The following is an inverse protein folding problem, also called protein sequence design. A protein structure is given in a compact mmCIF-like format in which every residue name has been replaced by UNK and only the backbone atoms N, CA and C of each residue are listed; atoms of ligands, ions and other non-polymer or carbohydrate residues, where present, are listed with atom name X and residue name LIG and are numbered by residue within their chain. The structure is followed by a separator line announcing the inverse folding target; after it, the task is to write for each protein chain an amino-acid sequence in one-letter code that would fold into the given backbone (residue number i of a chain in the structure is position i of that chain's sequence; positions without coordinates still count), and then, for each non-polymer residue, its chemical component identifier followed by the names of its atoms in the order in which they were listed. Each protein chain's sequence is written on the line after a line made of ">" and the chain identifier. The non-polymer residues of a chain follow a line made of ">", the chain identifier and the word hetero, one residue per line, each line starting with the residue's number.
data_IF_069988096745
#
_entry.id   IF_069988096745
#
_cell.length_a   1.000
_cell.length_b   1.000
_cell.length_c   1.000
_cell.angle_alpha   90.00
_cell.angle_beta   90.00
_cell.angle_gamma   90.00
#
_symmetry.space_group_name_H-M   'P 1'
#
loop_
_entity.id
_entity.type
_entity.pdbx_description
1 polymer ?
#
# COMPACT_ATOMS: atom_id res chain seq x y z
N UNK A 1 -13.27 -14.22 3.31
CA UNK A 1 -13.22 -13.24 2.31
C UNK A 1 -13.65 -11.84 2.55
N UNK A 2 -12.85 -10.78 3.04
CA UNK A 2 -13.31 -9.34 2.93
C UNK A 2 -13.63 -8.49 2.04
N UNK A 3 -14.97 -8.29 1.96
CA UNK A 3 -15.09 -7.33 0.90
C UNK A 3 -14.35 -5.80 1.21
N UNK A 4 -13.68 -5.86 0.63
CA UNK A 4 -12.64 -4.39 0.51
C UNK A 4 -12.87 -3.14 0.03
N UNK A 5 -14.40 -3.06 -0.76
CA UNK A 5 -15.14 -2.00 -0.69
C UNK A 5 -15.67 -1.23 0.18
N UNK A 6 -15.91 -1.85 1.45
CA UNK A 6 -16.39 -1.85 3.06
C UNK A 6 -15.50 -1.77 3.84
N UNK A 7 -14.24 -1.81 3.48
CA UNK A 7 -13.19 -2.22 4.32
C UNK A 7 -12.04 -1.51 4.09
N UNK A 8 -11.98 -0.56 3.36
CA UNK A 8 -10.28 0.43 2.78
C UNK A 8 -10.52 1.75 3.97
N UNK A 9 -10.52 1.33 5.15
CA UNK A 9 -10.28 2.73 5.70
C UNK A 9 -8.98 1.93 6.87
N UNK A 10 -8.60 2.93 7.79
CA UNK A 10 -7.74 2.90 9.09
C UNK A 10 -6.36 3.07 8.66
N UNK A 11 -5.71 1.84 9.13
CA UNK A 11 -4.22 1.55 9.27
C UNK A 11 -3.55 0.71 8.10
N UNK A 12 -3.42 0.28 6.86
CA UNK A 12 -3.06 -0.60 5.89
C UNK A 12 -1.35 -0.38 5.80
N UNK A 13 -0.92 -1.56 6.15
CA UNK A 13 0.69 -1.80 6.07
C UNK A 13 0.93 -2.48 4.96
N UNK A 14 1.82 -1.94 3.94
CA UNK A 14 2.76 -2.29 2.48
C UNK A 14 3.87 -3.32 3.28
N UNK A 15 3.46 -4.33 3.50
CA UNK A 15 4.87 -5.42 4.61
C UNK A 15 5.59 -5.47 3.09
N UNK A 16 6.90 -5.72 3.82
CA UNK A 16 8.44 -5.34 3.28
C UNK A 16 8.74 -7.32 3.15
N UNK A 17 9.25 -7.45 1.99
CA UNK A 17 9.78 -8.47 1.89
C UNK A 17 11.01 -8.90 2.02
N UNK A 18 11.15 -9.52 3.21
CA UNK A 18 12.26 -10.20 3.37
C UNK A 18 12.93 -11.19 2.88
N UNK A 19 14.62 -10.79 2.58
CA UNK A 19 15.46 -11.27 1.38
C UNK A 19 16.71 -12.20 2.69
N UNK A 20 16.83 -13.13 1.88
CA UNK A 20 18.33 -13.77 3.00
C UNK A 20 18.94 -14.55 1.73
N UNK A 21 20.88 -14.19 1.51
CA UNK A 21 20.76 -14.89 0.39
C UNK A 21 20.75 -15.05 -1.23
N UNK A 22 19.69 -13.92 -1.45
CA UNK A 22 19.16 -13.63 -2.82
C UNK A 22 17.73 -14.45 -3.16
N UNK A 23 17.06 -15.06 -2.01
CA UNK A 23 16.11 -15.68 -1.54
C UNK A 23 15.07 -15.56 -0.84
N UNK A 24 13.66 -15.68 -0.81
CA UNK A 24 12.91 -15.03 0.48
C UNK A 24 12.91 -15.92 1.48
N UNK A 25 13.32 -15.25 2.29
CA UNK A 25 13.55 -15.22 3.55
C UNK A 25 12.11 -16.00 4.15
N UNK A 26 11.71 -17.08 4.09
CA UNK A 26 10.32 -17.20 4.87
C UNK A 26 10.13 -17.10 6.35
N UNK A 27 11.46 -17.23 6.81
CA UNK A 27 11.16 -17.74 8.60
C UNK A 27 11.02 -16.28 8.63
N UNK A 28 11.77 -15.32 8.40
CA UNK A 28 11.61 -13.39 8.58
C UNK A 28 10.13 -13.24 8.40
N UNK A 29 9.73 -13.67 6.95
CA UNK A 29 7.93 -13.26 6.66
C UNK A 29 6.91 -13.91 7.96
N UNK A 30 7.40 -14.80 8.11
CA UNK A 30 6.44 -15.40 8.83
C UNK A 30 6.43 -14.82 10.55
N UNK A 31 7.26 -14.58 10.61
CA UNK A 31 7.61 -13.88 12.08
C UNK A 31 7.17 -11.95 11.96
N UNK A 32 6.95 -11.73 10.84
CA UNK A 32 6.89 -10.29 10.44
C UNK A 32 5.37 -10.38 10.80
N UNK A 33 4.40 -11.41 10.23
CA UNK A 33 3.20 -11.15 10.22
C UNK A 33 2.80 -11.70 10.87
N UNK A 34 3.25 -12.17 11.74
CA UNK A 34 2.81 -12.77 13.41
C UNK A 34 2.94 -11.37 14.17
N UNK A 35 3.96 -10.72 14.17
CA UNK A 35 3.96 -9.55 14.55
C UNK A 35 3.09 -8.28 14.27
N UNK A 36 2.56 -8.37 12.95
CA UNK A 36 1.99 -7.22 12.32
C UNK A 36 0.29 -7.08 12.40
N UNK A 37 0.07 -8.64 12.40
CA UNK A 37 -1.23 -9.24 12.36
C UNK A 37 -1.95 -9.32 13.88
N UNK A 38 -0.78 -9.27 14.98
CA UNK A 38 -1.05 -8.54 16.56
C UNK A 38 -1.64 -7.52 16.04
N UNK A 39 -1.21 -6.83 15.69
CA UNK A 39 -1.27 -5.05 15.96
C UNK A 39 -2.26 -4.50 15.08
N UNK A 40 -2.53 -2.93 15.50
CA UNK A 40 -3.60 -2.82 15.25
C UNK A 40 -3.60 -2.16 13.76
N UNK A 41 -3.69 -2.97 12.80
CA UNK A 41 -3.69 -2.49 11.11
C UNK A 41 -5.03 -2.81 10.91
N UNK A 42 -5.85 -2.21 9.54
CA UNK A 42 -6.70 -2.82 9.05
C UNK A 42 -6.69 -3.35 7.70
N UNK A 43 -5.28 -4.08 7.47
CA UNK A 43 -4.69 -4.71 6.71
C UNK A 43 -3.24 -4.44 5.94
N UNK A 44 -3.11 -5.89 5.27
CA UNK A 44 -1.52 -5.78 4.90
C UNK A 44 -1.87 -5.78 3.06
N UNK A 45 -0.81 -5.22 2.08
CA UNK A 45 -0.26 -5.10 1.06
C UNK A 45 0.84 -5.70 0.87
N UNK A 46 0.82 -6.65 -0.14
CA UNK A 46 2.41 -7.60 -0.32
C UNK A 46 2.57 -6.79 -1.87
N UNK A 47 3.92 -7.22 -1.93
CA UNK A 47 4.46 -7.05 -3.16
C UNK A 47 4.35 -5.78 -3.77
N UNK A 48 4.06 -4.24 -3.17
CA UNK A 48 3.85 -3.11 -3.66
C UNK A 48 5.66 -2.45 -3.49
N UNK A 49 5.60 -1.17 -3.53
CA UNK A 49 7.10 -0.57 -3.56
C UNK A 49 7.65 -1.17 -2.69
N UNK A 50 7.25 -0.60 -1.23
CA UNK A 50 7.78 -1.33 -0.19
C UNK A 50 8.34 -2.84 -0.12
N UNK A 51 7.12 -3.56 -0.71
CA UNK A 51 7.68 -5.11 -0.89
C UNK A 51 8.50 -5.28 -2.08
N UNK A 52 9.26 -4.59 -2.56
CA UNK A 52 10.10 -4.83 -3.86
C UNK A 52 9.41 -5.43 -4.80
N UNK A 53 8.00 -5.67 -4.93
CA UNK A 53 7.05 -6.14 -5.65
C UNK A 53 7.98 -6.86 -7.27
N UNK A 54 8.66 -5.62 -7.54
CA UNK A 54 9.22 -5.51 -9.41
C UNK A 54 10.27 -6.68 -9.36
N UNK A 55 10.87 -6.87 -8.14
CA UNK A 55 11.99 -7.88 -8.08
C UNK A 55 11.50 -9.13 -7.40
N UNK A 56 10.52 -9.56 -7.50
CA UNK A 56 10.08 -10.85 -7.32
C UNK A 56 9.35 -11.38 -8.44
N UNK A 57 9.91 -12.62 -8.52
CA UNK A 57 9.31 -13.49 -9.43
C UNK A 57 8.04 -14.34 -9.54
N UNK A 58 7.43 -14.63 -10.44
CA UNK A 58 5.72 -15.30 -10.53
C UNK A 58 5.81 -15.78 -9.06
N UNK A 59 5.94 -16.85 -9.35
CA UNK A 59 6.56 -18.18 -8.29
C UNK A 59 6.50 -17.56 -6.47
N UNK A 60 7.73 -17.09 -6.58
CA UNK A 60 8.29 -15.76 -5.42
C UNK A 60 6.81 -15.24 -4.63
N UNK A 61 6.10 -14.42 -5.94
CA UNK A 61 4.56 -14.02 -5.41
C UNK A 61 3.89 -14.69 -4.54
N UNK A 62 3.24 -15.74 -5.58
CA UNK A 62 2.51 -17.08 -5.42
C UNK A 62 3.15 -17.49 -3.88
N UNK A 63 4.09 -17.56 -4.01
CA UNK A 63 4.88 -18.22 -2.36
C UNK A 63 4.64 -17.33 -1.14
N UNK A 64 5.01 -16.03 -1.55
CA UNK A 64 4.72 -14.88 -0.30
C UNK A 64 2.98 -14.79 -0.07
N UNK A 65 2.58 -14.25 -1.36
CA UNK A 65 1.03 -14.36 -0.88
C UNK A 65 -0.03 -15.93 0.32
N UNK A 66 1.01 -17.13 -0.45
CA UNK A 66 0.17 -18.26 0.42
C UNK A 66 0.64 -18.26 1.75
N UNK A 67 2.12 -17.76 2.12
CA UNK A 67 2.74 -18.13 3.23
C UNK A 67 2.02 -16.46 4.59
N UNK A 68 1.20 -15.57 3.53
CA UNK A 68 1.07 -14.54 4.27
C UNK A 68 -0.58 -14.78 4.93
N UNK A 69 -1.31 -15.66 4.06
CA UNK A 69 -2.14 -16.06 4.47
C UNK A 69 -2.69 -16.99 5.31
N UNK A 70 -1.49 -18.19 4.94
CA UNK A 70 -1.56 -18.83 6.06
C UNK A 70 -1.00 -18.35 8.01
N UNK A 71 -0.37 -17.39 7.72
CA UNK A 71 -0.03 -17.13 8.76
C UNK A 71 -1.08 -15.88 9.22
N UNK A 72 -2.01 -15.20 8.19
CA UNK A 72 -2.80 -14.57 9.09
C UNK A 72 -4.48 -14.86 9.16
N UNK A 73 -4.80 -16.29 8.62
CA UNK A 73 -5.70 -16.98 9.11
C UNK A 73 -5.60 -17.55 10.29
N UNK A 74 -4.48 -17.69 11.25
CA UNK A 74 -4.16 -18.04 12.63
C UNK A 74 -4.43 -17.68 13.73
N UNK A 75 -4.09 -16.13 13.31
CA UNK A 75 -3.74 -14.94 14.21
C UNK A 75 -5.10 -13.72 14.22
N UNK A 76 -5.62 -13.87 12.97
CA UNK A 76 -6.54 -12.71 12.73
C UNK A 76 -7.43 -12.57 11.71
N UNK A 77 -8.50 -13.56 11.97
CA UNK A 77 -9.40 -14.35 11.02
C UNK A 77 -10.41 -12.63 10.22
N UNK A 78 -9.85 -12.64 8.66
CA UNK A 78 -10.61 -11.52 8.29
C UNK A 78 -9.68 -10.19 8.05
N UNK A 79 -8.41 -10.29 8.34
CA UNK A 79 -7.48 -9.04 8.37
C UNK A 79 -7.38 -8.89 6.80
N UNK A 80 -7.87 -8.20 6.19
CA UNK A 80 -7.61 -8.57 4.70
C UNK A 80 -5.82 -7.85 4.22
N UNK A 81 -5.92 -9.04 2.85
CA UNK A 81 -4.54 -8.97 2.20
C UNK A 81 -4.70 -8.45 0.92
N UNK A 82 -4.25 -7.31 0.54
CA UNK A 82 -3.94 -7.02 -1.40
C UNK A 82 -2.58 -7.47 -1.50
N UNK A 83 -2.84 -7.72 -3.01
CA UNK A 83 -1.66 -7.63 -4.09
C UNK A 83 -1.15 -6.53 -4.35
N UNK A 84 0.14 -6.16 -4.52
CA UNK A 84 0.61 -4.86 -5.45
C UNK A 84 1.11 -5.61 -6.42
N UNK A 85 0.47 -4.65 -7.73
CA UNK A 85 0.76 -4.64 -9.14
C UNK A 85 1.04 -3.64 -9.60
N UNK A 86 2.47 -3.58 -10.31
CA UNK A 86 2.74 -2.31 -11.29
C UNK A 86 3.63 -2.87 -12.58
N UNK A 87 2.80 -2.25 -13.54
CA UNK A 87 3.47 -2.47 -15.04
C UNK A 87 2.68 -1.38 -15.77
N UNK A 88 3.78 -1.00 -17.35
CA UNK A 88 2.85 -0.32 -18.15
C UNK A 88 2.19 -0.76 -18.99
N UNK A 89 2.29 -1.87 -19.22
CA UNK A 89 1.98 -2.80 -20.35
C UNK A 89 0.80 -3.07 -19.72
N UNK A 90 -0.77 -2.70 -20.37
CA UNK A 90 -2.37 -3.52 -20.11
C UNK A 90 -2.19 -4.78 -20.04
N UNK A 91 -1.51 -5.03 -20.87
CA UNK A 91 -1.73 -6.75 -21.36
C UNK A 91 -0.83 -7.43 -20.49
N UNK A 92 0.42 -7.43 -19.95
CA UNK A 92 1.47 -8.16 -19.30
C UNK A 92 -0.02 -7.87 -18.20
N UNK A 93 -0.47 -6.92 -17.38
CA UNK A 93 -1.44 -6.90 -16.33
C UNK A 93 -2.55 -7.29 -16.20
N UNK A 94 -3.41 -7.53 -17.24
CA UNK A 94 -4.12 -8.57 -17.74
C UNK A 94 -3.80 -9.82 -17.47
N UNK A 95 -3.01 -10.48 -18.40
CA UNK A 95 -2.31 -11.67 -17.99
C UNK A 95 -2.20 -12.37 -16.30
N UNK A 96 -1.54 -11.44 -15.66
CA UNK A 96 -0.95 -11.26 -14.16
C UNK A 96 -2.22 -11.43 -13.64
N UNK A 97 -3.23 -10.69 -13.62
CA UNK A 97 -4.81 -10.76 -13.31
C UNK A 97 -5.68 -11.92 -13.29
N UNK A 98 -5.05 -12.38 -15.14
CA UNK A 98 -5.79 -13.86 -15.05
C UNK A 98 -5.18 -14.98 -14.08
N UNK A 99 -3.76 -15.11 -13.99
CA UNK A 99 -3.06 -15.82 -13.37
C UNK A 99 -3.03 -15.85 -11.64
N UNK A 100 -3.62 -14.78 -11.29
CA UNK A 100 -4.22 -14.49 -9.76
C UNK A 100 -5.17 -14.59 -9.56
N UNK A 101 -5.98 -14.87 -10.49
CA UNK A 101 -7.72 -14.70 -9.86
C UNK A 101 -8.02 -15.57 -8.39
N UNK A 102 -7.32 -16.63 -8.88
CA UNK A 102 -7.60 -17.36 -7.52
C UNK A 102 -6.86 -17.52 -6.39
N UNK A 103 -6.22 -16.63 -6.18
CA UNK A 103 -4.91 -16.49 -5.39
C UNK A 103 -5.88 -16.26 -4.21
N UNK A 104 -5.63 -16.15 -2.80
CA UNK A 104 -6.22 -15.97 -1.53
C UNK A 104 -6.24 -14.81 -1.18
N UNK A 105 -6.24 -13.40 -2.28
CA UNK A 105 -6.53 -12.08 -1.96
C UNK A 105 -7.51 -11.66 -1.51
N UNK A 106 -7.81 -10.36 -1.17
CA UNK A 106 -8.81 -9.52 -1.04
C UNK A 106 -9.00 -8.51 -2.08
N UNK A 107 -7.93 -7.99 -2.44
CA UNK A 107 -7.73 -7.49 -3.47
C UNK A 107 -6.84 -6.61 -4.33
N UNK A 108 -6.52 -5.83 -5.01
CA UNK A 108 -5.40 -5.40 -5.85
C UNK A 108 -5.06 -4.10 -5.40
N UNK A 109 -3.70 -3.57 -5.17
CA UNK A 109 -3.14 -2.15 -5.76
C UNK A 109 -2.38 -2.06 -6.48
N UNK A 110 -3.06 -0.94 -7.78
CA UNK A 110 -2.71 -1.32 -8.87
C UNK A 110 -1.68 0.57 -9.15
N UNK A 111 -0.50 0.43 -9.47
CA UNK A 111 0.04 1.61 -9.76
C UNK A 111 -0.45 2.13 -11.38
N UNK A 112 -0.63 3.64 -11.45
CA UNK A 112 -0.24 3.96 -12.55
C UNK A 112 0.50 3.75 -13.34
N UNK A 113 1.01 3.21 -14.92
CA UNK A 113 1.71 3.17 -15.67
C UNK A 113 2.69 4.25 -15.82
N UNK A 114 4.55 3.72 -15.19
CA UNK A 114 5.39 4.27 -15.12
C UNK A 114 6.02 4.45 -16.04
N UNK A 115 6.96 5.04 -16.57
CA UNK A 115 7.94 5.75 -17.71
C UNK A 115 7.48 6.26 -19.04
N UNK A 116 6.39 5.36 -18.95
CA UNK A 116 5.42 5.89 -20.94
C UNK A 116 4.62 7.05 -20.54
N UNK A 117 4.23 6.99 -19.58
CA UNK A 117 3.39 8.17 -19.44
C UNK A 117 2.29 8.96 -20.12
N UNK A 118 1.31 8.08 -20.14
CA UNK A 118 0.05 7.89 -20.94
C UNK A 118 -1.24 9.25 -20.73
N UNK A 119 -2.02 9.68 -21.90
CA UNK A 119 -2.79 10.15 -21.11
C UNK A 119 -3.94 10.12 -20.06
N UNK A 120 -4.55 11.53 -20.02
CA UNK A 120 -5.77 10.83 -18.93
C UNK A 120 -7.00 9.68 -19.59
N UNK A 121 -6.79 10.02 -20.64
CA UNK A 121 -7.83 8.95 -21.59
C UNK A 121 -6.99 7.45 -21.84
N UNK A 122 -5.70 7.40 -22.26
CA UNK A 122 -5.05 6.46 -22.03
C UNK A 122 -4.92 5.47 -20.54
N UNK A 123 -4.79 6.04 -19.22
CA UNK A 123 -5.04 6.04 -18.00
C UNK A 123 -6.58 5.36 -17.81
N UNK A 124 -7.81 6.07 -17.97
CA UNK A 124 -8.99 5.75 -17.84
C UNK A 124 -9.16 4.27 -18.56
N UNK A 125 -8.70 4.24 -19.80
CA UNK A 125 -8.77 2.82 -20.71
C UNK A 125 -8.05 1.65 -19.89
N UNK A 126 -6.87 2.17 -19.50
CA UNK A 126 -6.23 1.07 -18.92
C UNK A 126 -7.10 0.46 -17.49
N UNK A 127 -7.29 1.23 -16.60
CA UNK A 127 -7.54 0.92 -15.48
C UNK A 127 -9.04 0.28 -15.62
N UNK A 128 -9.97 1.25 -16.39
CA UNK A 128 -11.71 0.20 -16.77
C UNK A 128 -10.99 -1.48 -17.08
N UNK A 129 -9.82 -1.21 -17.98
CA UNK A 129 -9.79 -3.19 -18.60
C UNK A 129 -9.35 -3.96 -17.83
N UNK A 130 -8.43 -3.72 -16.68
CA UNK A 130 -7.87 -4.29 -15.51
C UNK A 130 -8.87 -4.60 -14.35
N UNK A 131 -10.23 -3.27 -14.07
CA UNK A 131 -11.33 -3.09 -13.06
C UNK A 131 -12.12 -4.46 -13.72
N UNK A 132 -12.13 -4.52 -15.60
CA UNK A 132 -13.37 -5.44 -15.92
C UNK A 132 -13.23 -6.69 -16.01
N UNK A 133 -11.82 -6.96 -15.65
CA UNK A 133 -11.03 -8.14 -15.87
C UNK A 133 -10.80 -8.96 -14.80
N UNK A 134 -10.58 -7.92 -13.19
CA UNK A 134 -10.03 -8.59 -12.29
C UNK A 134 -11.30 -8.99 -11.58
N UNK A 135 -10.81 -10.11 -10.82
CA UNK A 135 -11.88 -10.95 -9.95
C UNK A 135 -11.83 -10.29 -8.36
N UNK A 136 -10.93 -9.76 -7.94
CA UNK A 136 -10.67 -8.82 -6.68
C UNK A 136 -11.00 -7.17 -7.23
N UNK A 137 -11.47 -6.57 -5.74
CA UNK A 137 -11.43 -5.15 -5.98
C UNK A 137 -10.42 -4.69 -6.16
N UNK A 138 -10.05 -3.30 -7.28
CA UNK A 138 -8.97 -2.64 -7.49
C UNK A 138 -8.89 -1.45 -6.69
N UNK A 139 -8.12 -1.13 -5.94
CA UNK A 139 -7.66 0.43 -5.31
C UNK A 139 -6.71 0.75 -6.56
N UNK A 140 -6.32 1.72 -6.84
CA UNK A 140 -5.85 2.93 -7.80
C UNK A 140 -4.72 2.97 -6.98
N UNK A 141 -3.33 3.29 -7.71
CA UNK A 141 -2.03 3.72 -6.35
C UNK A 141 -1.62 5.24 -7.95
N UNK A 142 -2.00 6.35 -6.99
CA UNK A 142 -1.51 7.38 -7.87
C UNK A 142 -0.26 7.93 -7.13
N UNK A 143 1.15 7.75 -7.50
CA UNK A 143 2.31 8.09 -7.36
C UNK A 143 3.11 8.97 -8.36
N UNK A 144 3.19 10.21 -8.54
CA UNK A 144 3.50 10.82 -9.97
C UNK A 144 4.73 11.08 -9.79
N UNK A 145 5.47 11.16 -8.25
CA UNK A 145 7.25 11.09 -8.16
C UNK A 145 7.82 10.01 -8.91
N UNK A 146 7.21 8.76 -9.01
CA UNK A 146 7.54 7.77 -9.14
C UNK A 146 7.23 6.98 -10.42
N UNK A 147 5.95 7.47 -11.02
CA UNK A 147 5.61 6.81 -11.72
C UNK A 147 5.49 8.10 -13.57
N UNK A 148 5.84 9.36 -13.06
CA UNK A 148 6.74 10.38 -14.08
C UNK A 148 4.88 10.83 -14.69
N UNK A 149 3.81 9.90 -14.15
CA UNK A 149 2.63 10.69 -14.46
C UNK A 149 1.86 11.01 -13.56
N UNK A 150 1.08 11.82 -13.40
CA UNK A 150 -0.69 12.16 -12.24
C UNK A 150 -2.32 12.04 -12.88
N UNK A 151 -2.68 11.13 -12.22
CA UNK A 151 -4.03 11.13 -12.53
C UNK A 151 -4.99 12.03 -12.31
N UNK A 152 -5.34 13.04 -12.89
CA UNK A 152 -5.97 14.02 -12.40
C UNK A 152 -7.46 13.71 -11.92
N UNK A 153 -8.63 14.53 -11.49
CA UNK A 153 -9.56 14.47 -10.18
C UNK A 153 -10.64 13.79 -11.66
N UNK A 154 -10.63 14.62 -12.67
CA UNK A 154 -11.84 14.17 -13.71
C UNK A 154 -11.55 12.71 -14.12
N UNK A 155 -10.30 12.52 -14.56
CA UNK A 155 -10.42 10.77 -15.15
C UNK A 155 -10.37 10.13 -13.60
N UNK A 156 -10.30 10.08 -12.74
CA UNK A 156 -9.97 9.79 -11.36
C UNK A 156 -11.44 9.02 -10.81
N UNK A 157 -12.47 10.40 -11.17
CA UNK A 157 -13.50 10.82 -10.51
C UNK A 157 -14.65 9.81 -11.35
N UNK A 158 -14.40 9.42 -12.94
CA UNK A 158 -14.72 8.67 -14.05
C UNK A 158 -14.58 7.39 -13.72
N UNK A 159 -13.34 6.95 -13.04
CA UNK A 159 -12.83 5.76 -12.11
C UNK A 159 -13.75 4.94 -11.15
N UNK A 160 -13.97 6.05 -10.35
CA UNK A 160 -14.64 5.90 -9.41
C UNK A 160 -15.93 5.60 -9.50
N UNK A 161 -16.91 5.43 -10.89
CA UNK A 161 -18.06 4.97 -11.00
C UNK A 161 -17.76 3.59 -11.58
N UNK A 162 -16.94 3.24 -11.30
CA UNK A 162 -16.89 1.82 -12.23
C UNK A 162 -17.04 0.46 -10.66
N UNK A 163 -17.95 -0.39 -10.67
CA UNK A 163 -17.76 -1.13 -9.77
C UNK A 163 -17.33 -1.98 -8.87
N UNK A 164 -15.88 -2.38 -9.64
CA UNK A 164 -14.74 -2.86 -8.95
C UNK A 164 -13.21 -2.23 -9.11
N UNK A 165 -13.92 -0.64 -8.84
CA UNK A 165 -12.69 0.14 -8.53
C UNK A 165 -13.40 1.15 -7.15
N UNK A 166 -12.50 0.02 -6.02
CA UNK A 166 -12.81 0.45 -4.81
C UNK A 166 -12.54 1.97 -4.07
N UNK A 167 -11.10 2.27 -4.59
CA UNK A 167 -10.42 3.03 -3.68
C UNK A 167 -9.30 3.44 -4.82
N UNK A 168 -8.83 4.67 -3.86
CA UNK A 168 -6.76 5.06 -4.05
C UNK A 168 -6.16 5.01 -2.88
N UNK A 169 -4.63 4.64 -3.24
CA UNK A 169 -3.93 5.27 -2.79
C UNK A 169 -3.21 6.32 -3.11
N UNK A 170 -3.13 7.79 -2.35
CA UNK A 170 -3.04 9.06 -2.85
C UNK A 170 -1.69 9.07 -2.46
N UNK A 171 -0.72 9.40 -3.52
CA UNK A 171 0.39 9.75 -3.02
C UNK A 171 0.47 11.19 -4.01
N UNK A 172 -0.32 11.69 -4.41
CA UNK A 172 -0.28 12.39 -5.71
C UNK A 172 0.72 14.04 -4.87
N UNK A 173 1.14 14.57 -4.01
CA UNK A 173 1.51 15.33 -2.92
C UNK A 173 0.55 17.08 -3.41
N UNK A 174 -0.23 17.10 -4.10
CA UNK A 174 -0.63 18.56 -4.21
C UNK A 174 -2.45 18.34 -3.87
N UNK A 175 -1.80 18.73 -2.25
CA UNK A 175 -3.14 18.95 -1.78
C UNK A 175 -4.42 19.44 -1.98
N UNK A 176 -4.53 20.33 -2.69
CA UNK A 176 -5.53 20.92 -3.21
C UNK A 176 -6.21 19.93 -4.13
N UNK A 177 -5.44 19.04 -5.36
CA UNK A 177 -6.26 18.02 -5.93
C UNK A 177 -6.70 17.20 -4.86
N UNK A 178 -5.76 16.70 -3.64
CA UNK A 178 -6.63 15.70 -2.82
C UNK A 178 -8.10 16.03 -2.25
N UNK A 179 -7.93 17.66 -1.61
CA UNK A 179 -8.98 18.06 -1.13
C UNK A 179 -10.35 17.65 -2.10
N UNK A 180 -9.94 18.83 -3.29
CA UNK A 180 -11.11 18.71 -4.53
C UNK A 180 -11.53 17.00 -4.25
N UNK A 181 -11.14 15.84 -4.76
CA UNK A 181 -11.05 14.76 -5.06
C UNK A 181 -12.37 14.44 -3.88
N UNK A 182 -11.66 14.64 -2.21
CA UNK A 182 -12.52 14.20 -1.45
C UNK A 182 -13.83 14.85 -1.16
N UNK A 183 -14.01 16.02 -1.88
CA UNK A 183 -15.48 16.58 -1.92
C UNK A 183 -16.00 16.35 -2.94
N UNK A 184 -15.66 15.53 -4.14
CA UNK A 184 -16.44 15.19 -4.99
C UNK A 184 -16.83 13.31 -5.28
N UNK A 185 -16.05 12.81 -4.56
CA UNK A 185 -16.08 11.09 -4.86
C UNK A 185 -17.14 10.90 -4.35
N UNK A 186 -17.74 9.48 -5.10
CA UNK A 186 -18.89 9.02 -4.87
C UNK A 186 -18.32 8.32 -3.11
N UNK A 187 -19.55 8.01 -2.23
CA UNK A 187 -19.14 7.58 -1.32
C UNK A 187 -18.63 6.05 -0.66
N UNK A 188 -19.10 5.28 -1.63
CA UNK A 188 -18.40 4.27 -1.96
C UNK A 188 -16.70 3.98 -2.28
N UNK A 189 -16.24 5.17 -2.62
CA UNK A 189 -14.84 5.04 -3.02
C UNK A 189 -13.73 5.48 -2.07
N UNK A 190 -13.27 4.90 -1.64
CA UNK A 190 -12.46 5.16 -0.65
C UNK A 190 -11.04 5.93 -0.99
N UNK A 191 -10.79 6.87 0.06
CA UNK A 191 -9.29 7.29 -0.58
C UNK A 191 -8.05 7.35 0.89
N UNK A 192 -7.40 6.26 0.35
CA UNK A 192 -6.29 6.38 1.57
C UNK A 192 -5.02 7.39 1.26
N UNK A 193 -4.41 7.68 2.15
CA UNK A 193 -2.76 8.76 2.10
C UNK A 193 -2.17 7.86 2.01
N UNK A 194 -1.61 7.60 1.11
CA UNK A 194 -0.01 6.94 0.81
C UNK A 194 1.14 7.68 0.91
N UNK A 195 1.53 8.69 1.24
CA UNK A 195 2.84 10.03 1.23
C UNK A 195 2.56 9.89 3.11
N UNK A 196 3.89 9.39 3.40
CA UNK A 196 3.54 9.04 5.28
C UNK A 196 4.07 10.49 6.05
N UNK A 197 5.20 11.26 5.17
CA UNK A 197 5.28 12.52 5.47
C UNK A 197 3.46 13.83 5.83
N UNK A 198 2.66 13.35 4.57
CA UNK A 198 1.27 14.62 4.44
C UNK A 198 0.07 13.43 5.37
N UNK A 199 0.14 12.62 5.86
CA UNK A 199 -0.69 11.61 6.48
C UNK A 199 -1.60 12.27 7.47
N UNK A 200 -1.43 13.03 8.45
CA UNK A 200 -1.83 13.84 9.12
C UNK A 200 -3.00 14.58 8.24
N UNK A 201 -2.32 15.72 7.40
CA UNK A 201 -3.25 16.67 6.63
C UNK A 201 -3.82 15.99 6.41
N UNK A 202 -3.76 14.86 4.92
CA UNK A 202 -4.69 14.25 4.33
C UNK A 202 -5.90 13.10 5.05
N UNK A 203 -5.55 12.91 6.58
CA UNK A 203 -6.49 12.51 7.64
C UNK A 203 -7.37 13.43 7.88
N UNK A 204 -6.94 15.01 7.89
CA UNK A 204 -7.83 16.45 8.53
C UNK A 204 -8.74 16.43 7.46
N UNK A 205 -8.02 16.58 5.98
CA UNK A 205 -8.69 17.01 4.90
C UNK A 205 -10.14 15.66 4.60
N UNK A 206 -10.16 14.68 5.29
CA UNK A 206 -10.88 13.66 4.99
C UNK A 206 -10.69 12.53 4.56
N UNK A 207 -9.38 12.31 4.42
CA UNK A 207 -9.19 10.80 3.88
C UNK A 207 -9.56 9.49 4.60
N UNK A 208 -9.99 8.56 4.47
CA UNK A 208 -10.35 7.56 5.03
C UNK A 208 -9.20 6.43 5.78
N UNK A 209 -7.93 6.83 5.52
CA UNK A 209 -6.95 5.64 6.56
C UNK A 209 -5.92 6.45 5.51
N UNK A 210 -4.80 5.43 5.84
CA UNK A 210 -3.94 5.58 5.13
C UNK A 210 -2.90 4.21 5.23
N UNK A 211 -1.99 4.40 4.30
CA UNK A 211 -1.43 3.26 3.54
C UNK A 211 0.08 3.39 4.12
N UNK A 212 0.96 3.29 5.43
CA UNK A 212 2.26 3.82 5.47
C UNK A 212 3.20 3.13 5.80
N UNK A 213 4.19 2.85 5.12
CA UNK A 213 5.46 2.33 4.85
C UNK A 213 6.44 2.36 6.14
N UNK A 214 6.30 3.97 6.82
CA UNK A 214 6.70 4.20 8.47
C UNK A 214 5.97 3.37 9.37
N UNK A 215 4.89 2.60 9.48
CA UNK A 215 4.09 2.23 10.35
C UNK A 215 5.17 0.87 10.74
N UNK A 216 6.09 0.34 9.87
CA UNK A 216 6.85 -0.88 10.27
C UNK A 216 7.15 -0.76 11.76
N UNK A 217 7.17 0.62 11.87
CA UNK A 217 7.71 1.20 13.08
C UNK A 217 7.00 2.25 14.05
N UNK A 218 6.45 2.01 15.21
CA UNK A 218 5.39 2.29 16.05
C UNK A 218 4.36 2.44 15.39
N UNK A 219 3.76 0.92 14.86
CA UNK A 219 2.24 0.68 14.34
C UNK A 219 1.66 1.26 15.36
N UNK A 220 1.82 0.90 16.65
CA UNK A 220 0.46 1.86 17.67
C UNK A 220 0.15 3.37 17.36
N UNK A 221 1.41 3.66 17.38
CA UNK A 221 1.26 5.20 17.43
C UNK A 221 0.35 5.68 16.05
N UNK A 222 1.07 5.35 14.72
CA UNK A 222 0.32 5.67 13.78
C UNK A 222 -1.16 5.20 13.97
N UNK A 223 -1.33 3.98 14.23
CA UNK A 223 -2.99 3.84 14.55
C UNK A 223 -3.56 4.36 15.13
N UNK A 224 -3.00 4.91 16.35
CA UNK A 224 -3.63 5.99 17.23
C UNK A 224 -4.24 6.98 17.08
N UNK A 225 -3.66 7.75 15.78
CA UNK A 225 -3.26 8.94 15.39
C UNK A 225 -4.56 8.57 14.44
N UNK A 226 -4.47 7.86 13.71
CA UNK A 226 -5.95 7.87 12.77
C UNK A 226 -7.42 7.80 13.58
N UNK A 227 -7.57 6.77 14.95
CA UNK A 227 -8.18 6.64 15.69
C UNK A 227 -8.98 8.03 16.74
N UNK A 228 -8.01 8.78 16.63
CA UNK A 228 -7.77 9.99 17.58
C UNK A 228 -8.58 10.23 16.48
N UNK A 229 -8.12 10.75 15.15
CA UNK A 229 -8.66 11.71 14.29
C UNK A 229 -10.55 11.31 13.95
N UNK A 230 -10.72 10.06 13.75
CA UNK A 230 -11.77 9.72 13.43
C UNK A 230 -12.65 9.78 14.53
N UNK A 231 -12.44 9.49 15.51
CA UNK A 231 -13.44 10.31 16.42
C UNK A 231 -13.15 11.90 17.16
N UNK A 232 -12.65 12.50 16.76
CA UNK A 232 -12.79 13.76 17.04
C UNK A 232 -11.98 14.57 17.59
N UNK A 233 -11.17 13.72 18.01
CA UNK A 233 -9.88 13.99 19.11
C UNK A 233 -8.72 14.76 18.54
N UNK A 234 -9.34 15.76 17.92
CA UNK A 234 -8.35 16.15 17.23
C UNK A 234 -6.66 16.57 17.72
N UNK A 235 -6.87 17.16 18.86
CA UNK A 235 -5.58 17.65 20.01
C UNK A 235 -4.61 16.95 20.14
N UNK A 236 -5.11 15.09 20.63
CA UNK A 236 -4.86 14.10 20.61
C UNK A 236 -3.75 14.02 19.47
N UNK A 237 -4.57 13.88 18.66
CA UNK A 237 -4.00 12.86 17.65
C UNK A 237 -3.14 13.97 17.07
N UNK A 238 -3.03 15.60 17.12
CA UNK A 238 -1.60 16.11 16.72
C UNK A 238 -0.54 16.28 17.68
N UNK A 239 -0.92 15.62 18.90
CA UNK A 239 0.25 15.71 19.55
C UNK A 239 0.84 14.19 19.88
N UNK A 240 0.45 13.04 19.20
CA UNK A 240 0.78 11.50 18.72
C UNK A 240 1.39 11.56 17.66
N UNK A 241 0.69 12.82 16.88
CA UNK A 241 1.14 13.10 15.42
C UNK A 241 3.07 13.09 15.59
N UNK A 242 2.69 14.50 16.43
CA UNK A 242 4.46 14.97 16.62
C UNK A 242 5.03 14.15 16.98
N UNK A 243 4.60 13.60 17.66
CA UNK A 243 5.56 12.52 18.63
C UNK A 243 6.77 10.91 17.56
N UNK A 244 5.32 10.94 16.36
CA UNK A 244 6.39 9.83 15.97
C UNK A 244 6.43 10.62 14.23
N UNK A 245 5.61 11.87 13.54
CA UNK A 245 6.44 12.17 12.44
C UNK A 245 7.65 12.00 12.13
N UNK A 246 8.92 12.93 12.97
CA UNK A 246 9.86 12.59 12.49
C UNK A 246 10.41 11.34 11.84
N UNK A 247 9.47 9.83 12.04
CA UNK A 247 9.98 8.63 11.86
C UNK A 247 10.02 8.59 10.45
N UNK A 248 8.85 9.28 9.40
CA UNK A 248 8.32 9.39 8.47
C UNK A 248 9.82 10.19 7.27
N UNK A 249 10.47 10.69 8.01
CA UNK A 249 11.15 11.69 7.12
C UNK A 249 13.00 10.65 7.62
N UNK A 250 12.89 10.27 8.75
CA UNK A 250 14.31 9.21 9.12
C UNK A 250 13.96 7.97 8.06
N UNK A 251 12.92 7.46 7.51
CA UNK A 251 12.61 6.25 6.62
C UNK A 251 12.96 6.38 5.15
N UNK A 252 12.39 7.49 4.99
CA UNK A 252 13.02 7.99 3.70
C UNK A 252 13.88 8.74 3.53
N UNK A 253 15.02 8.85 4.56
CA UNK A 253 16.55 9.51 4.80
C UNK A 253 17.41 9.08 3.26
N UNK A 254 16.55 7.78 2.89
CA UNK A 254 17.35 6.71 1.75
C UNK A 254 16.10 6.50 0.90
N UNK A 255 16.22 5.69 -0.05
CA UNK A 255 15.51 5.04 -1.00
C UNK A 255 14.96 3.46 -0.21
N UNK A 256 13.54 4.20 0.44
CA UNK A 256 12.90 3.42 0.74
C UNK A 256 12.04 1.42 0.14
N UNK A 257 12.72 0.91 0.54
CA UNK A 257 12.56 0.16 2.03
C UNK A 257 14.01 0.02 2.61
N UNK A 258 15.18 0.86 2.04
CA UNK A 258 15.90 0.22 2.57
C UNK A 258 16.03 0.39 4.06
N UNK A 259 16.07 2.00 4.90
CA UNK A 259 15.47 2.17 6.36
C UNK A 259 15.24 1.34 7.11
N UNK A 260 14.04 1.04 6.42
CA UNK A 260 12.72 0.29 7.25
C UNK A 260 13.64 -1.31 7.17
N UNK A 261 14.21 -1.54 6.14
CA UNK A 261 14.68 -3.05 6.12
C UNK A 261 15.64 -3.37 7.34
N UNK A 262 17.08 -2.16 7.36
CA UNK A 262 17.62 -1.99 8.35
C UNK A 262 17.20 -1.91 9.97
N UNK A 263 16.31 -0.99 10.33
CA UNK A 263 15.55 -0.88 11.57
C UNK A 263 15.13 -2.39 11.59
N UNK A 264 14.69 -2.55 11.37
CA UNK A 264 13.86 -4.44 11.13
C UNK A 264 14.94 -6.21 11.69
N UNK A 265 16.02 -5.66 10.80
CA UNK A 265 17.37 -6.30 11.11
C UNK A 265 17.99 -6.13 12.50
N UNK A 266 18.09 -4.67 13.24
CA UNK A 266 18.34 -4.21 14.04
C UNK A 266 17.91 -4.63 15.54
N UNK A 267 16.50 -4.41 14.96
CA UNK A 267 15.30 -4.92 15.87
C UNK A 267 15.24 -6.99 16.21
N UNK A 268 15.75 -7.74 15.20
CA UNK A 268 15.96 -8.64 15.53
C UNK A 268 14.59 -9.58 14.68
N UNK A 269 13.27 -8.28 13.91
CA UNK A 269 12.57 -8.63 13.21
C UNK A 269 12.56 -9.41 11.82
N UNK A 270 13.91 -9.90 11.40
CA UNK A 270 13.93 -10.08 9.97
C UNK A 270 15.78 -10.78 10.50
N UNK A 271 15.90 -11.36 9.67
CA UNK A 271 17.39 -11.77 9.84
C UNK A 271 18.35 -11.41 8.68
N UNK A 272 18.11 -10.60 7.89
CA UNK A 272 18.90 -9.86 7.14
C UNK A 272 18.34 -8.62 6.47
N UNK A 273 19.36 -7.79 6.54
CA UNK A 273 18.43 -6.54 5.65
C UNK A 273 18.49 -6.50 4.55
N UNK A 274 18.87 -7.65 4.20
CA UNK A 274 19.29 -7.16 2.18
C UNK A 274 17.70 -7.26 1.80
N UNK A 275 18.35 -6.29 0.49
CA UNK A 275 17.25 -6.28 -0.72
C UNK A 275 17.96 -6.63 -1.66
N UNK A 276 16.81 -6.59 -2.92
CA UNK A 276 17.26 -7.08 -4.20
C UNK A 276 17.55 -5.85 -5.56
N UNK A 277 19.12 -5.86 -5.90
CA UNK A 277 18.84 -5.00 -7.42
C UNK A 277 18.36 -4.94 -8.16
N UNK A 278 18.12 -3.10 -8.08
CA UNK A 278 18.97 -2.17 -8.30
C UNK A 278 19.13 -1.53 -6.67
N UNK A 279 18.00 -1.96 -6.15
CA UNK A 279 18.09 -1.37 -4.75
C UNK A 279 19.50 -2.15 -3.46
N UNK A 280 19.75 -1.53 -2.86
CA UNK A 280 21.19 -1.78 -2.33
C UNK A 280 20.40 -1.22 -0.47
N UNK A 281 21.28 -2.17 0.36
CA UNK A 281 21.21 -1.38 1.73
C UNK A 281 21.26 -0.15 2.17
N UNK A 282 21.04 0.37 3.02
CA UNK A 282 21.87 1.74 3.89
C UNK A 282 23.08 2.30 3.30
N UNK A 283 23.39 3.28 3.53
CA UNK A 283 24.92 3.53 3.54
C UNK A 283 25.33 3.85 4.55
N UNK A 284 26.83 3.38 5.00
CA UNK A 284 27.35 3.66 6.10
C UNK A 284 27.38 4.88 6.93
#
# INVERSE_FOLDING_TARGET
>A
MTDLRTHLRGLWLPLITPFRNGELDEVSLRRLVRHYGSLPIDGMILAATTGEGLTLAPDETARLVAIVRDEVSGIREGLPVCLGLSGSDTRELLDTLERTAAWPIDGYLISCPYYSRPTQTGMIRHFSALADQATHPVMIYNIPYRTGVNLGNDAMLQLAEHPNIAGLKDCCAIRAQSIELQRRRPARFAVLSGEDAHTYDALVDGADGAILASAHIETDAFASVIQLLTSGNHDAALRRWQAVSHLTKLLFSEPSPAPIKHWLWRTGLIDSPELRLPMTEVSP
#
